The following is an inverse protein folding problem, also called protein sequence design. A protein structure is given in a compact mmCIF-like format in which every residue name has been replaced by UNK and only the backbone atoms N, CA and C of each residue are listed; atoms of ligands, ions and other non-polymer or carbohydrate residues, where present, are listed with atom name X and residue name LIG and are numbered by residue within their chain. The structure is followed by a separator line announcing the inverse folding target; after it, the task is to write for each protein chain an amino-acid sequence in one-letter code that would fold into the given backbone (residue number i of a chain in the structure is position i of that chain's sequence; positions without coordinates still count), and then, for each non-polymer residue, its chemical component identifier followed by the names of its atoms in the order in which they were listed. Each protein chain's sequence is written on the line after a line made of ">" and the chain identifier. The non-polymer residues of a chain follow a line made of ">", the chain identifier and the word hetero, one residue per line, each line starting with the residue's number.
data_IF_679240550236
#
_entry.id   IF_679240550236
#
_cell.length_a   1.000
_cell.length_b   1.000
_cell.length_c   1.000
_cell.angle_alpha   90.00
_cell.angle_beta   90.00
_cell.angle_gamma   90.00
#
_symmetry.space_group_name_H-M   'P 1'
#
loop_
_entity.id
_entity.type
_entity.pdbx_description
1 polymer ?
#
# COMPACT_ATOMS: atom_id res chain seq x y z
N UNK A 1 25.50 0.38 -17.76
CA UNK A 1 25.03 0.08 -16.64
C UNK A 1 24.88 -1.32 -16.43
N UNK A 2 25.36 -2.07 -15.46
CA UNK A 2 25.49 -3.50 -14.71
C UNK A 2 24.19 -2.93 -14.08
N UNK A 3 23.41 -4.04 -13.98
CA UNK A 3 22.10 -4.46 -13.88
C UNK A 3 22.83 -5.14 -12.17
N UNK A 4 22.00 -4.24 -11.24
CA UNK A 4 22.29 -5.22 -9.46
C UNK A 4 22.44 -6.17 -10.08
N UNK A 5 23.11 -7.21 -9.32
CA UNK A 5 23.50 -8.79 -9.12
C UNK A 5 21.96 -8.93 -8.09
N UNK A 6 20.70 -9.29 -9.08
CA UNK A 6 19.74 -9.93 -7.89
C UNK A 6 19.62 -11.43 -7.78
N UNK A 7 20.99 -12.56 -8.45
CA UNK A 7 21.40 -13.04 -7.58
C UNK A 7 22.93 -13.23 -6.70
N UNK A 8 22.67 -11.67 -6.10
CA UNK A 8 23.37 -11.76 -4.80
C UNK A 8 22.91 -12.12 -3.63
N UNK A 9 23.39 -12.96 -2.59
CA UNK A 9 22.31 -13.88 -1.55
C UNK A 9 22.18 -12.24 -0.85
N UNK A 10 22.20 -10.73 -0.77
CA UNK A 10 21.72 -9.52 0.05
C UNK A 10 20.75 -9.17 -1.03
N UNK A 11 20.49 -9.89 -2.05
CA UNK A 11 18.74 -9.43 -2.50
C UNK A 11 17.83 -10.35 -2.99
N UNK A 12 17.99 -11.15 -2.13
CA UNK A 12 16.86 -11.88 -1.74
C UNK A 12 16.03 -12.23 -1.57
N UNK A 13 14.83 -11.90 -2.01
CA UNK A 13 13.24 -12.29 -1.68
C UNK A 13 12.95 -12.77 0.04
N UNK A 14 13.61 -13.06 0.32
CA UNK A 14 12.84 -13.79 1.67
C UNK A 14 13.82 -12.96 2.47
N UNK A 15 15.19 -12.51 2.22
CA UNK A 15 16.08 -11.60 3.14
C UNK A 15 15.15 -10.42 3.30
N UNK A 16 15.08 -9.86 1.98
CA UNK A 16 14.04 -8.95 1.69
C UNK A 16 12.75 -8.44 2.50
N UNK A 17 11.86 -9.29 2.61
CA UNK A 17 11.02 -9.67 2.79
C UNK A 17 10.98 -9.85 4.71
N UNK A 18 12.34 -10.62 5.38
CA UNK A 18 12.61 -10.23 6.90
C UNK A 18 12.85 -8.38 7.02
N UNK A 19 13.88 -8.18 6.01
CA UNK A 19 13.74 -6.98 6.52
C UNK A 19 12.79 -6.20 6.80
N UNK A 20 12.34 -5.76 5.67
CA UNK A 20 10.94 -4.76 5.66
C UNK A 20 10.56 -5.53 6.75
N UNK A 21 10.52 -6.62 7.11
CA UNK A 21 9.11 -6.69 8.35
C UNK A 21 10.05 -6.36 9.64
N UNK A 22 10.99 -6.57 10.01
CA UNK A 22 12.07 -6.06 10.97
C UNK A 22 12.12 -4.35 10.87
N UNK A 23 12.31 -3.83 9.94
CA UNK A 23 12.04 -2.21 9.96
C UNK A 23 10.58 -1.63 9.65
N UNK A 24 9.18 -2.35 10.01
CA UNK A 24 8.35 -2.15 9.94
C UNK A 24 8.13 -1.88 11.95
N UNK A 25 8.44 -3.27 12.18
CA UNK A 25 8.49 -3.63 14.09
C UNK A 25 9.23 -3.16 14.37
N UNK A 26 10.18 -2.01 13.99
CA UNK A 26 11.17 -1.35 14.76
C UNK A 26 10.46 -0.27 15.69
N UNK A 27 10.36 -0.19 16.89
CA UNK A 27 9.91 0.80 17.75
C UNK A 27 9.46 2.13 17.52
N UNK A 28 10.85 2.50 16.81
CA UNK A 28 10.70 4.19 16.33
C UNK A 28 10.04 4.18 14.55
N UNK A 29 9.28 3.08 14.31
CA UNK A 29 8.01 3.22 13.17
C UNK A 29 6.45 3.29 13.65
N UNK A 30 6.44 4.56 12.80
CA UNK A 30 5.18 5.40 13.81
C UNK A 30 4.06 4.42 13.37
N UNK A 31 3.53 3.55 13.62
CA UNK A 31 2.34 2.65 13.52
C UNK A 31 1.51 3.40 13.65
N UNK A 32 0.78 4.34 14.98
CA UNK A 32 -0.10 5.34 14.83
C UNK A 32 -0.53 6.01 14.02
N UNK A 33 0.49 6.77 13.24
CA UNK A 33 0.12 7.69 12.48
C UNK A 33 0.13 7.09 11.01
N UNK A 34 0.54 5.81 10.88
CA UNK A 34 0.27 5.24 9.45
C UNK A 34 -1.06 4.52 9.55
N UNK A 35 -1.64 3.82 10.52
CA UNK A 35 -2.63 3.52 10.63
C UNK A 35 -3.94 4.97 10.48
N UNK A 36 -3.82 6.02 11.29
CA UNK A 36 -4.33 7.36 10.80
C UNK A 36 -4.35 7.74 9.35
N UNK A 37 -3.21 7.37 8.35
CA UNK A 37 -3.08 8.24 7.35
C UNK A 37 -4.25 6.76 6.65
N UNK A 38 -3.81 5.38 7.00
CA UNK A 38 -4.40 4.67 5.89
C UNK A 38 -5.85 4.21 6.03
N UNK A 39 -6.76 4.97 7.22
CA UNK A 39 -8.22 5.31 7.71
C UNK A 39 -8.65 6.34 7.71
N UNK A 40 -7.71 6.94 6.87
CA UNK A 40 -8.08 8.65 6.85
C UNK A 40 -9.50 8.89 5.92
N UNK A 41 -9.98 8.28 5.31
CA UNK A 41 -11.61 8.21 4.64
C UNK A 41 -12.72 8.24 5.21
N UNK A 42 -11.98 8.31 6.89
CA UNK A 42 -13.62 8.76 7.59
C UNK A 42 -13.54 10.10 7.81
N UNK A 43 -12.44 10.95 7.51
CA UNK A 43 -12.76 12.03 7.26
C UNK A 43 -12.02 12.97 6.15
N UNK A 44 -13.26 13.59 5.19
CA UNK A 44 -12.27 14.10 3.99
C UNK A 44 -11.16 15.16 3.89
N UNK A 45 -11.22 15.36 5.70
CA UNK A 45 -10.07 16.54 6.14
C UNK A 45 -9.36 16.37 6.83
N UNK A 46 -9.01 15.11 7.12
CA UNK A 46 -7.80 14.28 7.82
C UNK A 46 -6.81 14.83 7.69
N UNK A 47 -6.12 15.72 8.40
CA UNK A 47 -4.94 16.22 8.15
C UNK A 47 -3.61 14.79 8.01
N UNK A 48 -2.76 15.28 7.38
CA UNK A 48 -1.52 14.36 7.41
C UNK A 48 -0.71 13.94 8.61
N UNK A 49 -0.64 13.12 9.54
CA UNK A 49 -0.35 13.38 10.52
C UNK A 49 1.25 13.75 10.85
N UNK A 50 1.81 14.18 11.95
CA UNK A 50 3.07 15.14 12.20
C UNK A 50 4.29 13.56 12.23
N UNK A 51 5.39 13.70 11.42
CA UNK A 51 6.52 12.65 12.31
C UNK A 51 7.79 13.61 12.53
N UNK A 52 8.24 12.94 13.90
CA UNK A 52 8.97 13.85 14.46
C UNK A 52 10.42 13.07 13.56
N UNK A 53 12.05 14.12 13.70
CA UNK A 53 12.85 13.17 13.16
C UNK A 53 13.54 11.92 12.77
N UNK A 54 12.79 11.26 13.99
CA UNK A 54 13.33 9.94 14.30
C UNK A 54 12.75 8.99 13.73
N UNK A 55 11.15 9.36 13.52
CA UNK A 55 9.81 8.27 13.02
C UNK A 55 9.75 8.82 11.30
N UNK A 56 10.12 10.05 10.97
CA UNK A 56 10.79 10.43 9.57
C UNK A 56 12.04 10.07 8.99
N UNK A 57 12.72 9.37 9.53
CA UNK A 57 13.97 8.74 9.32
C UNK A 57 13.42 7.44 9.48
N UNK A 58 12.85 6.21 10.08
CA UNK A 58 12.46 4.92 10.05
C UNK A 58 11.08 4.61 9.17
N UNK A 59 10.39 5.65 8.65
CA UNK A 59 9.71 5.63 6.95
C UNK A 59 10.70 5.78 6.46
N UNK A 60 11.00 6.94 5.90
CA UNK A 60 12.75 6.75 4.71
C UNK A 60 13.06 5.66 4.47
N UNK A 61 13.65 4.72 6.20
CA UNK A 61 14.12 3.34 5.50
C UNK A 61 13.15 2.46 5.22
N UNK A 62 11.74 2.34 6.09
CA UNK A 62 11.70 1.32 5.52
C UNK A 62 10.45 1.58 3.89
N UNK A 63 10.49 2.61 3.40
CA UNK A 63 9.83 3.15 2.02
C UNK A 63 11.09 2.10 1.09
N UNK A 64 12.86 2.87 1.24
CA UNK A 64 13.60 2.04 0.61
C UNK A 64 13.38 0.55 0.94
N UNK A 65 13.03 0.23 1.96
CA UNK A 65 13.47 -1.35 2.59
C UNK A 65 12.37 -2.37 1.16
N UNK A 66 10.61 -1.63 1.67
CA UNK A 66 9.24 -2.17 0.92
C UNK A 66 9.82 -2.04 -1.02
N UNK A 67 10.14 -0.47 -1.25
CA UNK A 67 10.72 -0.46 -2.89
C UNK A 67 11.94 -1.73 -3.01
N UNK A 68 12.74 -2.07 -2.17
CA UNK A 68 13.49 -2.94 -2.87
C UNK A 68 12.91 -4.31 -2.77
N UNK A 69 11.88 -5.03 -1.77
CA UNK A 69 11.23 -6.05 -1.99
C UNK A 69 10.60 -6.22 -2.85
N UNK A 70 9.75 -5.32 -3.57
CA UNK A 70 9.18 -5.15 -4.28
C UNK A 70 9.69 -5.48 -5.45
N UNK A 71 10.84 -4.69 -6.08
CA UNK A 71 11.74 -5.10 -7.07
C UNK A 71 11.83 -6.46 -7.55
N UNK A 72 11.86 -7.48 -6.45
CA UNK A 72 12.53 -8.80 -6.81
C UNK A 72 11.44 -9.47 -7.41
N UNK A 73 12.00 -10.33 -8.32
CA UNK A 73 10.69 -11.23 -9.08
C UNK A 73 10.04 -12.31 -7.74
N UNK A 74 8.98 -12.32 -8.37
CA UNK A 74 8.04 -13.13 -7.81
C UNK A 74 6.71 -14.45 -7.85
N UNK A 75 7.77 -15.13 -9.33
CA UNK A 75 7.70 -15.96 -9.86
C UNK A 75 7.61 -17.19 -8.79
N UNK A 76 6.28 -17.92 -9.17
CA UNK A 76 5.93 -19.20 -8.07
C UNK A 76 5.48 -18.70 -6.65
N UNK A 77 4.79 -17.29 -6.70
CA UNK A 77 4.32 -16.78 -5.38
C UNK A 77 2.86 -17.83 -5.13
N UNK A 78 2.26 -18.15 -3.65
CA UNK A 78 0.95 -18.31 -3.79
C UNK A 78 0.00 -17.14 -3.40
N UNK A 79 -1.22 -17.20 -3.34
CA UNK A 79 -2.25 -16.12 -3.52
C UNK A 79 -1.57 -15.60 -2.37
N UNK A 80 -1.56 -16.64 -0.98
CA UNK A 80 -1.10 -16.00 0.12
C UNK A 80 -0.15 -14.67 -0.07
N UNK A 81 0.87 -15.37 -0.56
CA UNK A 81 1.97 -14.70 -0.62
C UNK A 81 2.02 -13.16 -1.32
N UNK A 82 1.15 -13.40 -2.17
CA UNK A 82 0.57 -12.38 -3.45
C UNK A 82 -0.10 -11.24 -2.54
N UNK A 83 -1.42 -11.70 -1.69
CA UNK A 83 -2.12 -10.70 -0.87
C UNK A 83 -1.35 -9.99 0.03
N UNK A 84 -0.30 -10.54 0.59
CA UNK A 84 0.51 -10.11 1.85
C UNK A 84 1.46 -9.06 1.16
N UNK A 85 2.46 -9.41 -0.92
CA UNK A 85 2.87 -8.28 -1.22
C UNK A 85 2.21 -7.45 -1.77
N UNK A 86 0.44 -7.15 -1.66
CA UNK A 86 -0.11 -5.98 -1.89
C UNK A 86 -0.18 -5.60 -0.95
N UNK A 87 -0.49 -5.74 0.53
CA UNK A 87 -0.42 -5.34 1.52
C UNK A 87 0.46 -4.28 2.22
N UNK A 88 1.76 -5.07 1.56
CA UNK A 88 3.71 -4.03 1.85
C UNK A 88 2.94 -2.85 0.75
N UNK A 89 2.54 -3.29 -0.20
CA UNK A 89 2.64 -2.04 -1.06
C UNK A 89 1.73 -1.23 -0.55
N UNK A 90 0.56 -1.60 -0.12
CA UNK A 90 -0.42 -0.33 0.61
C UNK A 90 0.76 0.24 1.66
N UNK A 91 0.84 -0.56 2.73
CA UNK A 91 2.20 0.46 3.50
C UNK A 91 2.43 1.01 3.04
N UNK A 92 3.63 0.71 1.82
CA UNK A 92 4.37 2.06 1.21
C UNK A 92 3.35 3.11 0.72
N UNK A 93 2.52 2.80 0.05
CA UNK A 93 1.92 3.77 -0.50
C UNK A 93 1.46 4.88 0.97
N UNK A 94 1.52 4.42 2.83
CA UNK A 94 0.99 5.08 3.63
C UNK A 94 2.65 5.79 3.89
N UNK A 95 3.40 5.30 4.02
CA UNK A 95 4.64 5.54 4.21
C UNK A 95 5.06 6.86 3.02
N UNK A 96 4.22 7.16 1.68
CA UNK A 96 4.54 7.95 0.81
C UNK A 96 4.00 9.04 1.05
N UNK A 97 2.75 8.81 1.57
CA UNK A 97 1.77 9.97 2.45
C UNK A 97 2.30 10.44 3.72
N UNK A 98 2.92 9.63 4.38
CA UNK A 98 3.50 10.59 5.51
C UNK A 98 5.04 11.21 5.39
N UNK A 99 6.01 10.98 4.59
CA UNK A 99 6.66 11.70 3.66
C UNK A 99 6.33 12.71 2.48
N UNK A 100 4.95 13.02 2.35
CA UNK A 100 4.51 14.08 1.82
C UNK A 100 4.17 13.92 0.25
N UNK A 101 5.13 12.43 0.01
CA UNK A 101 4.87 11.75 -1.55
C UNK A 101 3.63 11.70 -1.93
N UNK A 102 2.66 12.62 -2.41
CA UNK A 102 0.94 12.47 -2.55
C UNK A 102 0.99 11.70 -3.48
N UNK A 103 1.74 12.33 -5.05
CA UNK A 103 1.75 12.16 -6.27
C UNK A 103 1.75 10.46 -6.26
N UNK A 104 3.32 10.30 -6.20
CA UNK A 104 3.94 8.90 -5.61
C UNK A 104 3.55 7.95 -5.00
N UNK A 105 2.47 7.86 -4.07
CA UNK A 105 1.32 7.52 -3.44
C UNK A 105 -0.04 6.74 -4.10
N UNK A 106 -0.36 7.88 -4.85
CA UNK A 106 -1.50 8.49 -5.47
C UNK A 106 -1.33 7.17 -6.35
N UNK A 107 -0.17 6.92 -7.43
CA UNK A 107 0.48 6.00 -8.59
C UNK A 107 0.17 4.68 -7.82
N UNK A 108 0.50 4.71 -6.62
CA UNK A 108 1.23 3.06 -5.96
C UNK A 108 -0.43 2.83 -5.78
N UNK A 109 -1.32 3.46 -5.31
CA UNK A 109 -2.89 2.85 -4.79
C UNK A 109 -3.80 2.71 -6.11
N UNK A 110 -2.98 2.97 -7.04
CA UNK A 110 -3.98 3.36 -8.69
C UNK A 110 -3.65 2.03 -9.04
N UNK A 111 -2.21 1.68 -8.93
CA UNK A 111 -1.60 0.18 -9.31
C UNK A 111 -2.41 -1.16 -8.56
N UNK A 112 -2.64 -0.88 -7.45
CA UNK A 112 -2.82 -1.69 -6.76
C UNK A 112 -4.30 -2.20 -6.73
N UNK A 113 -5.14 -0.97 -6.77
CA UNK A 113 -6.81 -1.08 -7.08
C UNK A 113 -7.04 -2.30 -8.77
N UNK A 114 -6.04 -2.12 -9.56
CA UNK A 114 -5.83 -2.28 -10.71
C UNK A 114 -5.65 -3.98 -10.94
N UNK A 115 -4.79 -4.42 -10.12
CA UNK A 115 -4.41 -6.13 -9.27
C UNK A 115 -5.35 -6.89 -8.51
N UNK A 116 -6.14 -5.73 -7.45
CA UNK A 116 -6.83 -6.20 -6.81
C UNK A 116 -8.63 -6.21 -7.14
N UNK A 117 -8.61 -5.61 -8.13
CA UNK A 117 -9.99 -5.61 -9.53
C UNK A 117 -10.16 -7.05 -9.22
N UNK A 118 -11.50 -7.40 -9.14
CA UNK A 118 -12.04 -8.88 -9.20
C UNK A 118 -11.98 -9.15 -10.45
N UNK A 119 -11.04 -10.32 -11.13
CA UNK A 119 -11.04 -10.82 -12.43
C UNK A 119 -11.65 -12.34 -12.35
N UNK A 120 -12.22 -12.46 -13.16
CA UNK A 120 -13.17 -13.79 -13.35
C UNK A 120 -12.24 -14.97 -13.02
N UNK A 121 -11.16 -14.69 -13.60
CA UNK A 121 -9.67 -15.50 -14.07
C UNK A 121 -8.88 -15.76 -13.00
N UNK A 122 -9.00 -14.69 -11.75
CA UNK A 122 -8.09 -14.66 -10.99
C UNK A 122 -8.78 -15.32 -9.12
N UNK A 123 -8.02 -15.97 -8.99
CA UNK A 123 -8.53 -16.57 -7.47
C UNK A 123 -8.57 -15.81 -6.75
N UNK A 124 -7.19 -15.27 -6.31
CA UNK A 124 -6.82 -13.71 -5.46
C UNK A 124 -7.87 -12.94 -5.48
N UNK A 125 -8.25 -12.48 -6.54
CA UNK A 125 -8.72 -11.03 -6.55
C UNK A 125 -10.50 -10.99 -6.39
N UNK A 126 -10.61 -12.42 -6.14
CA UNK A 126 -12.20 -13.00 -5.87
C UNK A 126 -12.22 -13.52 -4.15
N UNK A 127 -11.14 -13.57 -3.48
CA UNK A 127 -11.12 -13.97 -2.18
C UNK A 127 -11.66 -12.65 -1.30
N UNK A 128 -12.46 -13.03 0.09
CA UNK A 128 -12.95 -11.76 0.84
C UNK A 128 -11.90 -10.77 1.10
N UNK A 129 -10.40 -11.38 1.31
CA UNK A 129 -9.78 -10.89 1.91
C UNK A 129 -8.90 -9.77 0.88
N UNK A 130 -8.94 -9.88 -0.48
CA UNK A 130 -8.94 -8.98 -1.15
C UNK A 130 -9.53 -7.74 -1.73
N UNK A 131 -10.85 -8.49 -1.28
CA UNK A 131 -11.73 -7.47 -1.66
C UNK A 131 -12.14 -6.40 -0.56
N UNK A 132 -11.96 -6.70 1.08
CA UNK A 132 -11.27 -5.42 2.10
C UNK A 132 -10.17 -4.76 1.84
N UNK A 133 -8.91 -5.46 1.23
CA UNK A 133 -7.74 -4.37 0.98
C UNK A 133 -8.14 -3.62 0.01
N UNK A 134 -9.00 -3.71 -1.60
CA UNK A 134 -9.28 -2.80 -2.71
C UNK A 134 -9.99 -2.02 -1.99
N UNK A 135 -11.27 -2.35 -0.79
CA UNK A 135 -11.78 -1.40 -0.11
C UNK A 135 -11.62 -0.30 0.52
N UNK A 136 -10.09 -1.05 1.13
CA UNK A 136 -9.25 0.54 2.08
C UNK A 136 -8.26 0.99 1.35
N UNK A 137 -7.78 0.57 0.31
CA UNK A 137 -6.70 1.15 -1.01
C UNK A 137 -7.58 2.49 -1.50
N UNK A 138 -9.35 2.09 -1.93
CA UNK A 138 -10.23 3.18 -2.63
C UNK A 138 -10.48 3.83 -1.47
N UNK A 139 -10.83 3.89 -0.26
CA UNK A 139 -10.75 4.29 0.72
C UNK A 139 -9.43 5.99 0.90
N UNK A 140 -8.78 5.47 0.69
CA UNK A 140 -7.65 6.41 0.64
C UNK A 140 -7.22 6.75 -0.14
N UNK A 141 -7.75 6.24 -1.60
CA UNK A 141 -7.86 7.04 -3.06
C UNK A 141 -8.54 8.49 -2.93
N UNK A 142 -9.63 8.02 -2.20
CA UNK A 142 -10.82 8.66 -2.56
C UNK A 142 -10.76 10.20 -1.35
N UNK A 143 -10.03 9.77 -0.40
CA UNK A 143 -9.12 10.93 0.81
C UNK A 143 -8.28 11.72 0.24
N UNK A 144 -7.56 11.24 -0.24
CA UNK A 144 -6.23 11.49 -1.34
C UNK A 144 -6.53 13.04 -2.28
N UNK A 145 -7.30 12.30 -3.16
CA UNK A 145 -7.99 12.86 -4.16
C UNK A 145 -9.04 14.31 -3.73
N UNK A 146 -9.96 14.03 -3.04
CA UNK A 146 -10.48 15.36 -1.84
C UNK A 146 -9.45 16.06 -1.37
N UNK A 147 -8.34 16.01 -0.68
CA UNK A 147 -7.72 16.54 0.18
C UNK A 147 -6.63 17.33 -1.31
N UNK A 148 -6.58 16.92 -2.47
CA UNK A 148 -5.81 17.44 -3.57
C UNK A 148 -7.16 18.18 -4.59
N UNK A 149 -8.07 18.24 -4.03
CA UNK A 149 -9.34 19.15 -4.67
C UNK A 149 -9.70 18.15 -5.83
N UNK A 150 -9.56 17.03 -6.07
CA UNK A 150 -9.84 16.75 -7.41
C UNK A 150 -11.00 15.51 -7.01
N UNK A 151 -12.36 16.45 -7.19
CA UNK A 151 -13.54 15.96 -6.65
C UNK A 151 -13.91 15.06 -7.55
N UNK A 152 -14.00 14.77 -8.98
CA UNK A 152 -14.33 13.82 -9.79
C UNK A 152 -13.71 12.64 -9.30
N UNK A 153 -12.48 12.69 -8.85
CA UNK A 153 -11.52 11.84 -8.82
C UNK A 153 -12.13 10.70 -7.44
N UNK A 154 -12.13 11.29 -6.36
CA UNK A 154 -12.63 11.30 -5.11
C UNK A 154 -13.82 10.36 -5.39
N UNK A 155 -15.21 11.11 -6.00
CA UNK A 155 -16.67 10.42 -6.39
C UNK A 155 -16.24 8.97 -7.05
N UNK A 156 -15.58 9.18 -8.47
CA UNK A 156 -15.09 7.81 -9.22
C UNK A 156 -14.52 6.56 -7.73
N UNK A 157 -13.87 7.04 -7.39
CA UNK A 157 -13.63 6.28 -5.88
C UNK A 157 -14.45 5.69 -5.24
N UNK A 158 -15.04 6.81 -4.68
CA UNK A 158 -16.50 6.23 -3.55
C UNK A 158 -17.27 5.30 -4.13
N UNK A 159 -17.26 5.54 -5.98
CA UNK A 159 -18.70 4.79 -6.48
C UNK A 159 -17.82 3.65 -6.80
N UNK A 160 -16.82 3.37 -6.64
CA UNK A 160 -15.86 2.15 -6.86
C UNK A 160 -16.38 1.07 -5.97
N UNK A 161 -15.73 1.99 -4.79
CA UNK A 161 -15.81 0.82 -3.79
C UNK A 161 -16.93 0.81 -3.21
N UNK A 162 -18.20 1.06 -3.43
CA UNK A 162 -19.92 0.74 -3.50
C UNK A 162 -19.75 -0.41 -3.83
N UNK A 163 -19.44 -0.61 -5.32
CA UNK A 163 -19.54 -1.60 -6.01
C UNK A 163 -19.13 -2.57 -5.14
N UNK A 164 -17.23 -2.60 -4.94
CA UNK A 164 -16.67 -3.77 -4.34
C UNK A 164 -17.85 -4.24 -3.02
N UNK A 165 -18.14 -3.26 -2.37
CA UNK A 165 -18.66 -3.43 -0.95
C UNK A 165 -20.02 -4.35 -1.05
N UNK A 166 -20.84 -4.03 -2.21
CA UNK A 166 -21.80 -5.02 -2.99
C UNK A 166 -21.55 -6.62 -3.03
N UNK A 167 -20.69 -6.80 -3.53
CA UNK A 167 -19.97 -8.20 -3.45
C UNK A 167 -19.76 -8.64 -2.19
N UNK A 168 -18.76 -8.17 -1.29
CA UNK A 168 -18.90 -8.76 -0.39
C UNK A 168 -20.44 -10.07 0.08
N UNK A 169 -19.57 -11.04 0.65
CA UNK A 169 -20.89 -12.09 1.30
C UNK A 169 -21.28 -11.09 2.50
N UNK A 170 -22.96 -11.60 2.66
CA UNK A 170 -23.33 -10.81 4.14
C UNK A 170 -22.76 -11.87 5.57
#
# INVERSE_FOLDING_TARGET
>A
MTKPAIDSPLFRRDVLKRIAKDTLDAPSFPHEQLDEVLSADHDPNAPIPPLDTRQRLAVEEASKVLAMYRSTDSTDSSDLDKLYTLRLEYTQAGCSILLFDLAGAQRTLELLTRELRPRPQSSLSSTVEAMHLDMEVLGTLQWLSKAQNQTANAERYSKWRAGVQAMLPK
#
